data_IF_637318917635
#
_entry.id   IF_637318917635
#
_cell.length_a   1.000
_cell.length_b   1.000
_cell.length_c   1.000
_cell.angle_alpha   90.00
_cell.angle_beta   90.00
_cell.angle_gamma   90.00
#
_symmetry.space_group_name_H-M   'P 1'
#
loop_
_entity.id
_entity.type
_entity.pdbx_description
1 polymer ?
#
# COMPACT_ATOMS: atom_id res chain seq x y z
N UNK A 1 -13.25 15.53 -3.65
CA UNK A 1 -13.09 13.92 -3.28
C UNK A 1 -12.68 14.72 -1.54
N UNK A 2 -13.36 13.16 -0.66
CA UNK A 2 -12.95 13.83 0.87
C UNK A 2 -12.00 13.03 0.97
N UNK A 3 -11.02 13.14 1.34
CA UNK A 3 -9.78 12.32 2.18
C UNK A 3 -10.18 12.53 3.64
N UNK A 4 -10.98 11.74 4.60
CA UNK A 4 -10.99 11.77 5.71
C UNK A 4 -12.14 11.03 5.49
N UNK A 5 -11.61 9.21 5.69
CA UNK A 5 -12.46 8.25 5.79
C UNK A 5 -11.57 7.68 7.23
N UNK A 6 -10.95 7.55 8.02
CA UNK A 6 -10.42 7.56 8.47
C UNK A 6 -8.97 6.05 8.15
N UNK A 7 -8.27 5.46 8.86
CA UNK A 7 -7.62 4.61 8.95
C UNK A 7 -7.51 3.11 8.90
N UNK A 8 -6.96 2.11 7.86
CA UNK A 8 -7.56 0.70 7.96
C UNK A 8 -6.08 -0.19 8.68
N UNK A 9 -5.98 -0.48 10.06
CA UNK A 9 -4.94 -0.93 10.50
C UNK A 9 -4.65 -3.20 10.70
N UNK A 10 -3.99 -3.57 10.44
CA UNK A 10 -3.35 -5.11 10.32
C UNK A 10 -2.13 -5.17 10.14
N UNK A 11 -1.56 -6.29 10.13
CA UNK A 11 -1.21 -6.82 9.28
C UNK A 11 -1.31 -7.46 8.07
N UNK A 12 -0.22 -7.04 7.27
CA UNK A 12 -0.01 -6.85 5.45
C UNK A 12 1.16 -7.90 5.34
N UNK A 13 0.96 -9.17 4.49
CA UNK A 13 2.39 -9.72 3.91
C UNK A 13 2.48 -8.41 2.51
N UNK A 14 3.68 -8.55 2.17
CA UNK A 14 4.44 -8.21 0.93
C UNK A 14 4.33 -9.42 0.05
N UNK A 15 3.28 -9.30 -1.25
CA UNK A 15 3.25 -10.38 -1.93
C UNK A 15 3.97 -9.88 -3.52
N UNK A 16 4.19 -8.56 -3.63
CA UNK A 16 4.96 -8.17 -4.60
C UNK A 16 5.53 -7.01 -4.58
N UNK A 17 6.78 -6.61 -4.76
CA UNK A 17 7.55 -5.74 -5.14
C UNK A 17 8.50 -5.52 -6.43
N UNK A 18 8.11 -4.80 -7.19
CA UNK A 18 8.50 -4.37 -8.32
C UNK A 18 9.09 -3.02 -8.82
N UNK A 19 9.99 -2.86 -9.08
CA UNK A 19 11.30 -1.56 -9.46
C UNK A 19 11.44 -1.99 -10.59
N UNK A 20 10.59 -0.32 -11.06
CA UNK A 20 10.82 -0.34 -12.61
C UNK A 20 11.68 1.45 -12.94
N UNK A 21 12.05 1.11 -13.79
CA UNK A 21 12.83 2.65 -14.08
C UNK A 21 12.63 2.88 -15.60
N UNK A 22 12.92 4.45 -16.21
CA UNK A 22 12.88 4.83 -17.08
C UNK A 22 14.15 5.19 -17.60
N UNK A 23 14.46 5.26 -18.61
CA UNK A 23 15.97 5.45 -18.85
C UNK A 23 16.25 7.20 -18.84
N UNK A 24 15.23 7.82 -18.34
CA UNK A 24 15.47 9.07 -18.65
C UNK A 24 15.26 9.45 -16.99
N UNK A 25 15.38 8.73 -16.25
CA UNK A 25 15.91 8.51 -14.45
C UNK A 25 14.52 8.64 -13.05
N UNK A 26 13.62 8.43 -13.94
CA UNK A 26 12.20 7.95 -12.67
C UNK A 26 12.47 6.10 -12.56
N UNK A 27 12.25 6.40 -11.04
CA UNK A 27 12.54 5.04 -10.47
C UNK A 27 10.82 4.83 -10.45
N UNK A 28 9.87 4.14 -10.69
CA UNK A 28 8.67 3.39 -9.94
C UNK A 28 8.68 2.38 -9.42
N UNK A 29 8.29 2.52 -8.11
CA UNK A 29 8.26 0.97 -6.84
C UNK A 29 6.67 0.48 -6.83
N UNK A 30 6.59 -0.26 -7.90
CA UNK A 30 5.38 -1.03 -7.18
C UNK A 30 5.00 -1.98 -5.84
N UNK A 31 4.16 -2.34 -5.08
CA UNK A 31 4.50 -3.01 -3.90
C UNK A 31 2.74 -3.15 -3.92
N UNK A 32 2.84 -4.61 -4.00
CA UNK A 32 1.82 -5.84 -3.90
C UNK A 32 1.53 -5.84 -1.86
N UNK A 33 0.34 -6.22 -1.69
CA UNK A 33 0.00 -6.13 -0.11
C UNK A 33 -1.23 -6.90 -0.46
N UNK A 34 -1.30 -7.80 0.94
CA UNK A 34 -2.33 -8.66 1.27
C UNK A 34 -2.15 -8.88 2.74
N UNK A 35 -3.73 -8.72 3.01
CA UNK A 35 -3.87 -8.68 4.18
C UNK A 35 -3.65 -10.37 4.56
N UNK A 36 -2.73 -10.33 5.45
CA UNK A 36 -2.28 -11.21 6.63
C UNK A 36 -3.37 -11.61 8.11
N UNK A 37 -4.02 -11.00 8.46
CA UNK A 37 -4.98 -11.43 9.43
C UNK A 37 -6.13 -10.27 9.62
N UNK A 38 -6.69 -10.43 10.87
CA UNK A 38 -7.39 -9.38 11.07
C UNK A 38 -7.13 -7.96 10.84
N UNK A 39 -8.44 -7.05 9.86
CA UNK A 39 -8.48 -5.91 9.69
C UNK A 39 -8.76 -5.17 11.38
N UNK A 40 -8.65 -4.02 11.49
CA UNK A 40 -8.89 -2.82 11.98
C UNK A 40 -9.44 -1.59 11.71
N UNK A 41 -10.57 -0.75 11.59
CA UNK A 41 -10.59 0.54 11.00
C UNK A 41 -11.05 1.48 12.45
N UNK A 42 -10.34 2.31 12.10
CA UNK A 42 -10.15 4.04 12.91
C UNK A 42 -11.18 4.93 12.50
N UNK A 43 -12.77 5.71 12.86
CA UNK A 43 -12.49 6.73 11.95
C UNK A 43 -12.26 7.74 12.84
N UNK A 44 -12.52 8.86 11.40
CA UNK A 44 -11.23 10.06 12.02
C UNK A 44 -12.44 11.51 12.61
#
# INVERSE_FOLDING_TARGET
MIPDFGTVAGLFQVTALDYAGNHDGEVTYELGLESAGALSFSAA
#
